data_IF_462660286394
#
_entry.id   IF_462660286394
#
_cell.length_a   1.000
_cell.length_b   1.000
_cell.length_c   1.000
_cell.angle_alpha   90.00
_cell.angle_beta   90.00
_cell.angle_gamma   90.00
#
_symmetry.space_group_name_H-M   'P 1'
#
loop_
_entity.id
_entity.type
_entity.pdbx_description
1 polymer ?
#
# COMPACT_ATOMS: atom_id res chain seq x y z
N UNK A 1 -7.59 2.07 4.22
CA UNK A 1 -5.90 2.00 3.70
C UNK A 1 -5.64 1.05 4.52
N UNK A 2 -4.49 0.87 5.97
CA UNK A 2 -4.17 -0.40 6.51
C UNK A 2 -4.90 -1.80 6.51
N UNK A 3 -5.95 -1.81 6.78
CA UNK A 3 -6.76 -2.74 6.39
C UNK A 3 -6.90 -3.59 5.30
N UNK A 4 -7.33 -2.67 4.13
CA UNK A 4 -6.97 -3.16 2.93
C UNK A 4 -5.71 -4.05 2.26
N UNK A 5 -4.44 -2.96 3.07
CA UNK A 5 -3.53 -3.93 2.62
C UNK A 5 -3.18 -4.81 3.42
N UNK A 6 -3.28 -4.87 4.77
CA UNK A 6 -3.31 -5.98 5.39
C UNK A 6 -4.05 -7.20 5.16
N UNK A 7 -5.38 -7.08 4.43
CA UNK A 7 -6.06 -7.97 3.68
C UNK A 7 -5.54 -8.62 2.63
N UNK A 8 -5.13 -7.66 1.90
CA UNK A 8 -4.06 -8.45 0.56
C UNK A 8 -3.16 -9.34 0.73
N UNK A 9 -2.57 -8.79 1.26
CA UNK A 9 -0.88 -9.49 2.25
C UNK A 9 -1.63 -10.80 2.79
N UNK A 10 -2.46 -10.63 3.39
CA UNK A 10 -3.32 -11.95 4.54
C UNK A 10 -3.63 -13.34 3.17
N UNK A 11 -3.92 -12.45 2.05
CA UNK A 11 -4.52 -13.63 1.18
C UNK A 11 -3.42 -14.02 -0.05
N UNK A 12 -2.74 -13.02 -0.29
CA UNK A 12 -1.72 -13.26 -1.13
C UNK A 12 -0.66 -13.88 -0.79
N UNK A 13 -0.53 -15.08 -0.30
CA UNK A 13 0.63 -15.43 0.55
C UNK A 13 1.79 -15.92 0.05
N UNK A 14 1.89 -15.93 -1.41
CA UNK A 14 2.76 -15.99 -2.21
C UNK A 14 3.70 -14.89 -2.64
N UNK A 15 3.51 -13.60 -1.85
CA UNK A 15 4.02 -12.34 -2.62
C UNK A 15 5.78 -12.24 -1.58
N UNK A 16 6.53 -12.88 -2.09
CA UNK A 16 7.77 -12.07 -1.24
C UNK A 16 8.36 -11.08 -1.05
N UNK A 17 8.72 -10.52 -0.59
CA UNK A 17 9.63 -9.25 0.13
C UNK A 17 9.42 -8.05 -0.88
N UNK A 18 10.15 -8.37 -2.00
CA UNK A 18 10.49 -7.66 -3.00
C UNK A 18 9.63 -7.26 -4.50
N UNK A 19 8.65 -8.47 -3.94
CA UNK A 19 7.08 -8.09 -4.83
C UNK A 19 6.47 -6.75 -4.41
N UNK A 20 5.98 -6.35 -5.16
CA UNK A 20 5.22 -4.60 -5.13
C UNK A 20 3.64 -4.60 -5.21
N UNK A 21 3.23 -3.71 -3.98
CA UNK A 21 2.15 -3.70 -3.76
C UNK A 21 1.37 -1.96 -4.22
N UNK A 22 0.87 -2.04 -4.99
CA UNK A 22 0.01 -0.53 -4.79
C UNK A 22 -1.35 -0.72 -4.93
N UNK A 23 -1.67 0.24 -3.53
CA UNK A 23 -3.55 -0.06 -2.93
C UNK A 23 -3.92 1.67 -3.44
N UNK A 24 -5.12 1.76 -3.36
CA UNK A 24 -5.30 3.13 -4.05
C UNK A 24 -7.16 2.65 -3.40
N UNK A 25 -7.73 3.50 -2.42
CA UNK A 25 -8.78 3.62 -2.01
C UNK A 25 -9.59 4.86 -2.30
N UNK A 26 -10.68 4.73 -2.92
CA UNK A 26 -11.60 6.47 -3.16
C UNK A 26 -12.77 6.28 -2.58
N UNK A 27 -12.75 7.44 -1.35
CA UNK A 27 -14.33 7.25 -1.01
C UNK A 27 -14.86 8.76 -2.13
N UNK A 28 -16.08 7.68 -1.98
CA UNK A 28 -17.41 8.34 -2.79
C UNK A 28 -18.30 9.48 -1.97
N UNK A 29 -17.97 10.55 -1.88
CA UNK A 29 -18.76 11.37 -1.46
C UNK A 29 -20.10 11.67 -1.83
N UNK A 30 -20.91 11.54 -1.08
CA UNK A 30 -22.72 11.75 -1.18
C UNK A 30 -22.78 13.17 -1.36
N UNK A 31 -22.44 13.98 -0.32
CA UNK A 31 -22.47 15.27 0.03
C UNK A 31 -22.08 16.36 -0.68
N UNK A 32 -21.13 16.29 -1.06
CA UNK A 32 -19.41 16.68 -1.92
C UNK A 32 -19.56 16.54 -3.65
N UNK A 33 -19.08 17.09 -4.16
CA UNK A 33 -18.81 16.78 -5.38
C UNK A 33 -17.12 16.81 -5.74
N UNK A 34 -16.84 15.77 -4.80
CA UNK A 34 -15.29 15.32 -4.70
C UNK A 34 -15.35 14.32 -4.49
N UNK A 35 -14.67 13.48 -4.48
CA UNK A 35 -14.00 12.02 -3.89
C UNK A 35 -12.91 12.11 -3.45
N UNK A 36 -12.61 11.75 -2.29
CA UNK A 36 -11.18 11.75 -0.78
C UNK A 36 -10.44 10.83 -2.04
N UNK A 37 -9.21 10.48 -1.93
CA UNK A 37 -8.39 9.41 -2.49
C UNK A 37 -7.41 9.17 -1.51
N UNK A 38 -6.84 7.96 -1.22
CA UNK A 38 -5.80 7.29 0.23
C UNK A 38 -5.23 6.61 -0.82
N UNK A 39 -3.77 6.63 -1.66
CA UNK A 39 -2.74 5.28 -1.86
C UNK A 39 -2.00 5.77 -1.15
N UNK A 40 -1.25 4.49 -1.35
CA UNK A 40 0.27 3.44 -0.31
C UNK A 40 0.62 2.65 -1.69
N UNK A 41 2.38 2.50 -1.49
CA UNK A 41 2.71 1.52 -2.18
C UNK A 41 4.16 1.47 -1.40
N UNK A 42 4.98 0.15 -1.90
CA UNK A 42 6.05 -0.51 -1.56
C UNK A 42 6.42 -1.68 -2.05
N UNK A 43 7.50 -2.13 -1.44
CA UNK A 43 7.69 -3.41 -1.48
C UNK A 43 6.82 -4.26 -0.57
N UNK A 44 6.25 -5.27 -0.75
CA UNK A 44 5.77 -5.91 0.37
C UNK A 44 6.22 -6.30 1.69
N UNK A 45 7.76 -6.37 1.71
CA UNK A 45 8.71 -6.30 3.17
C UNK A 45 8.55 -4.97 3.62
N UNK A 46 8.45 -3.74 2.96
CA UNK A 46 8.23 -2.82 3.33
C UNK A 46 7.26 -2.65 4.35
N UNK A 47 6.12 -3.25 3.29
CA UNK A 47 4.33 -2.84 3.77
C UNK A 47 4.17 -3.87 5.36
N UNK A 48 4.73 -4.91 5.16
CA UNK A 48 4.80 -5.75 5.74
C UNK A 48 5.34 -4.89 7.60
N UNK A 49 6.32 -4.40 7.40
CA UNK A 49 7.35 -3.90 8.24
C UNK A 49 6.18 -2.48 9.06
N UNK A 50 5.61 -1.57 8.29
CA UNK A 50 5.11 -0.44 8.22
C UNK A 50 3.81 -1.41 9.16
N UNK A 51 2.86 -2.78 9.06
CA UNK A 51 1.93 -2.87 9.50
C UNK A 51 2.32 -3.28 10.68
N UNK A 52 3.59 -4.05 11.54
CA UNK A 52 3.98 -4.59 12.49
C UNK A 52 4.24 -3.65 13.16
N UNK A 53 5.16 -2.92 12.87
CA UNK A 53 6.02 -1.36 14.08
C UNK A 53 4.62 -0.47 14.33
N UNK A 54 3.53 -0.06 12.86
CA UNK A 54 2.85 0.78 12.89
C UNK A 54 3.41 2.31 12.22
N UNK A 55 4.91 2.30 11.74
CA UNK A 55 5.54 3.60 11.54
C UNK A 55 5.43 3.81 10.07
N UNK A 56 5.44 4.23 9.64
CA UNK A 56 5.90 4.20 8.18
C UNK A 56 7.42 4.21 7.84
N UNK A 57 7.35 3.97 6.45
CA UNK A 57 8.88 3.80 6.15
C UNK A 57 9.41 5.75 6.22
N UNK A 58 10.60 6.22 6.04
CA UNK A 58 10.65 7.47 5.75
C UNK A 58 10.18 7.71 4.18
N UNK A 59 10.75 6.59 3.45
CA UNK A 59 11.19 6.84 1.93
C UNK A 59 10.76 5.46 1.80
N UNK A 60 9.50 4.72 0.90
CA UNK A 60 8.88 3.40 0.66
C UNK A 60 9.79 3.36 -1.25
N UNK A 61 9.97 2.70 -1.91
CA UNK A 61 10.61 2.02 -2.61
C UNK A 61 8.89 2.69 -3.67
N UNK A 62 9.08 3.27 -4.91
CA UNK A 62 7.97 3.78 -5.59
C UNK A 62 8.12 2.92 -6.60
N UNK A 63 6.63 3.34 -7.33
CA UNK A 63 6.58 2.16 -8.82
C UNK A 63 7.83 2.25 -9.94
N UNK A 64 7.95 3.43 -10.33
CA UNK A 64 9.09 3.65 -10.74
C UNK A 64 10.71 3.29 -10.73
N UNK A 65 10.56 3.64 -8.84
CA UNK A 65 12.13 2.86 -8.50
C UNK A 65 12.42 1.71 -8.77
N UNK A 66 11.06 0.88 -8.21
CA UNK A 66 10.57 -0.82 -8.74
C UNK A 66 10.94 -1.49 -9.55
N UNK A 67 10.56 -0.91 -10.88
CA UNK A 67 10.93 -1.03 -12.20
C UNK A 67 11.91 -0.82 -12.68
N UNK A 68 12.92 -0.32 -12.17
CA UNK A 68 14.08 0.00 -12.50
C UNK A 68 15.46 -1.25 -11.99
N UNK A 69 14.97 -1.82 -10.94
CA UNK A 69 15.71 -2.88 -9.97
C UNK A 69 15.76 -3.75 -10.86
#
# INVERSE_FOLDING_TARGET
MRLSLKGALDTLTGLGNTDFLFARQVNLETIHTHDVLAEREGTVGELRTELDSGVPAERHTSLAEWLRA
#
